data_IF_549904782992
#
_entry.id   IF_549904782992
#
_cell.length_a   1.000
_cell.length_b   1.000
_cell.length_c   1.000
_cell.angle_alpha   90.00
_cell.angle_beta   90.00
_cell.angle_gamma   90.00
#
_symmetry.space_group_name_H-M   'P 1'
#
loop_
_entity.id
_entity.type
_entity.pdbx_description
1 polymer ?
#
# COMPACT_ATOMS: atom_id res chain seq x y z
N UNK A 1 1.92 -19.90 22.04
CA UNK A 1 2.07 -18.91 21.07
C UNK A 1 0.75 -17.84 21.78
N UNK A 2 0.87 -16.67 22.44
CA UNK A 2 0.44 -15.31 23.10
C UNK A 2 -0.35 -14.84 22.63
N UNK A 3 -1.28 -14.02 22.71
CA UNK A 3 -2.56 -13.07 21.61
C UNK A 3 -1.45 -12.16 21.44
N UNK A 4 -0.22 -11.80 22.65
CA UNK A 4 1.04 -10.81 21.67
C UNK A 4 1.33 -10.90 21.09
N UNK A 5 2.07 -12.44 20.91
CA UNK A 5 3.12 -12.98 19.45
C UNK A 5 2.04 -12.98 18.63
N UNK A 6 0.68 -13.52 18.38
CA UNK A 6 -0.15 -13.47 17.38
C UNK A 6 -0.11 -11.81 16.70
N UNK A 7 -0.60 -10.70 17.73
CA UNK A 7 -0.41 -9.42 17.22
C UNK A 7 0.88 -8.95 16.52
N UNK A 8 1.61 -9.06 17.14
CA UNK A 8 3.06 -8.86 16.64
C UNK A 8 3.72 -9.76 15.58
N UNK A 9 3.40 -10.78 14.82
CA UNK A 9 3.24 -11.17 13.98
C UNK A 9 2.27 -10.64 12.72
N UNK A 10 1.22 -10.16 13.12
CA UNK A 10 0.05 -10.04 12.82
C UNK A 10 0.86 -8.19 11.76
N UNK A 11 1.67 -7.75 12.58
CA UNK A 11 2.52 -6.09 12.98
C UNK A 11 3.11 -6.58 12.30
N UNK A 12 3.95 -7.28 12.08
CA UNK A 12 5.40 -7.49 11.24
C UNK A 12 4.83 -7.79 9.83
N UNK A 13 3.52 -9.00 9.37
CA UNK A 13 3.10 -9.17 8.28
C UNK A 13 2.68 -7.88 7.37
N UNK A 14 2.17 -7.42 8.19
CA UNK A 14 0.89 -6.24 7.10
C UNK A 14 3.04 -5.11 6.87
N UNK A 15 4.04 -4.70 7.61
CA UNK A 15 4.96 -3.85 7.82
C UNK A 15 5.27 -4.19 6.42
N UNK A 16 6.12 -5.73 6.40
CA UNK A 16 6.39 -6.26 4.87
C UNK A 16 5.74 -6.48 3.67
N UNK A 17 4.23 -5.86 3.90
CA UNK A 17 3.50 -5.98 2.57
C UNK A 17 3.73 -4.73 2.39
N UNK A 18 3.63 -3.66 2.87
CA UNK A 18 3.24 -2.05 2.88
C UNK A 18 4.81 -1.75 2.52
N UNK A 19 5.99 -2.70 2.71
CA UNK A 19 7.54 -1.92 2.10
C UNK A 19 7.89 -2.79 0.80
N UNK A 20 6.78 -4.08 0.49
CA UNK A 20 6.79 -4.30 -0.89
C UNK A 20 5.92 -3.49 -1.60
N UNK A 21 4.85 -3.27 -1.67
CA UNK A 21 4.24 -1.72 -2.22
C UNK A 21 5.24 -0.71 -2.66
N UNK A 22 6.28 -0.45 -1.41
CA UNK A 22 6.83 0.74 -1.53
C UNK A 22 8.04 0.04 -2.86
N UNK A 23 8.37 -0.87 -2.50
CA UNK A 23 9.52 -1.75 -3.79
C UNK A 23 8.48 -1.70 -5.02
N UNK A 24 7.76 -1.98 -5.04
CA UNK A 24 6.61 -1.71 -6.50
C UNK A 24 7.08 -0.86 -6.77
N UNK A 25 6.43 0.47 -6.34
CA UNK A 25 6.61 2.25 -6.98
C UNK A 25 7.95 2.28 -7.54
N UNK A 26 8.77 2.06 -6.75
CA UNK A 26 10.46 2.83 -6.61
C UNK A 26 10.87 1.64 -8.30
N UNK A 27 10.80 0.24 -7.87
CA UNK A 27 11.67 -0.22 -8.72
C UNK A 27 11.18 -1.13 -9.85
N UNK A 28 9.94 -1.30 -9.66
CA UNK A 28 9.16 -2.17 -10.89
C UNK A 28 9.11 -1.20 -11.86
N UNK A 29 8.47 -1.57 -13.05
CA UNK A 29 7.86 -0.97 -14.15
C UNK A 29 6.00 -1.35 -14.44
N UNK A 30 5.91 -1.69 -12.78
CA UNK A 30 4.67 -2.11 -12.69
C UNK A 30 3.54 -0.51 -13.25
N UNK A 31 2.32 -0.49 -14.08
CA UNK A 31 1.45 0.27 -14.54
C UNK A 31 0.96 0.93 -13.60
N UNK A 32 0.36 1.86 -13.15
CA UNK A 32 -0.16 2.66 -12.07
C UNK A 32 -1.25 1.76 -11.58
N UNK A 33 -2.41 1.74 -12.69
CA UNK A 33 -3.71 0.56 -11.99
C UNK A 33 -3.38 -0.95 -11.16
N UNK A 34 -2.22 -1.51 -11.25
CA UNK A 34 -1.81 -2.51 -10.98
C UNK A 34 -1.01 -2.03 -9.37
N UNK A 35 -0.60 -0.91 -9.26
CA UNK A 35 0.18 -0.93 -8.08
C UNK A 35 -1.24 0.05 -7.06
N UNK A 36 -2.48 0.28 -7.26
CA UNK A 36 -3.68 0.58 -7.29
C UNK A 36 -4.15 -0.64 -6.21
N UNK A 37 -4.17 -1.90 -7.40
CA UNK A 37 -4.69 -2.75 -7.24
C UNK A 37 -4.10 -3.89 -5.97
N UNK A 38 -2.30 -3.58 -5.77
CA UNK A 38 -1.88 -4.20 -4.76
C UNK A 38 -2.31 -3.21 -3.55
N UNK A 39 -2.65 -1.90 -3.53
CA UNK A 39 -3.21 -1.21 -2.63
C UNK A 39 -3.96 -1.58 -1.56
N UNK A 40 -5.15 -1.84 -2.76
CA UNK A 40 -6.55 -2.41 -2.43
C UNK A 40 -6.37 -3.46 -1.77
N UNK A 41 -5.62 -4.35 -2.02
CA UNK A 41 -5.99 -5.82 -1.54
C UNK A 41 -5.04 -5.28 -0.16
N UNK A 42 -4.11 -4.50 -0.03
CA UNK A 42 -3.54 -4.48 1.90
C UNK A 42 -4.50 -3.58 2.25
N UNK A 43 -5.46 -3.00 1.63
CA UNK A 43 -6.18 -2.36 2.50
C UNK A 43 -7.32 -3.25 2.88
N UNK A 44 -7.70 -4.34 2.54
CA UNK A 44 -8.61 -5.43 2.61
C UNK A 44 -8.16 -6.04 3.58
N UNK A 45 -6.75 -6.30 3.48
CA UNK A 45 -6.44 -7.42 4.51
C UNK A 45 -5.92 -6.58 6.37
N UNK A 46 -5.26 -5.11 5.76
CA UNK A 46 -5.52 -4.55 7.05
C UNK A 46 -6.91 -4.43 7.83
N UNK A 47 -8.18 -4.18 7.40
CA UNK A 47 -9.39 -4.04 7.85
C UNK A 47 -9.83 -5.71 8.19
N UNK A 48 -9.77 -7.02 7.72
CA UNK A 48 -9.89 -7.81 7.91
C UNK A 48 -9.09 -8.21 9.31
N UNK A 49 -7.68 -7.80 9.82
CA UNK A 49 -6.85 -7.72 10.50
C UNK A 49 -7.32 -6.87 11.78
N UNK A 50 -7.81 -6.02 11.47
CA UNK A 50 -8.44 -4.41 12.58
C UNK A 50 -9.02 -4.02 11.88
N UNK A 51 -10.81 -4.00 12.41
CA UNK A 51 -11.98 -3.75 11.87
C UNK A 51 -12.08 -2.28 11.84
N UNK A 52 -11.75 -2.01 12.81
CA UNK A 52 -11.84 -0.72 13.89
C UNK A 52 -10.67 0.57 13.23
N UNK A 53 -9.45 0.44 12.18
CA UNK A 53 -8.63 1.02 12.02
C UNK A 53 -8.37 1.09 10.28
N UNK A 54 -9.79 1.89 10.20
CA UNK A 54 -10.39 2.38 8.68
C UNK A 54 -9.60 3.58 8.19
N UNK A 55 -9.88 4.60 8.91
CA UNK A 55 -9.31 6.00 8.92
C UNK A 55 -7.78 5.91 9.51
N UNK A 56 -7.27 5.20 9.77
CA UNK A 56 -5.69 5.05 10.57
C UNK A 56 -5.10 4.88 9.16
N UNK A 57 -5.70 3.60 8.35
CA UNK A 57 -5.08 2.91 7.00
C UNK A 57 -5.13 4.30 6.39
N UNK A 58 -5.92 4.69 5.60
CA UNK A 58 -6.31 6.18 4.86
C UNK A 58 -5.17 6.95 5.43
N UNK A 59 -5.26 7.13 6.29
CA UNK A 59 -3.94 8.99 6.99
C UNK A 59 -3.09 8.33 6.94
N UNK A 60 -2.33 7.50 6.87
CA UNK A 60 -0.72 6.54 6.93
C UNK A 60 -0.30 6.22 5.86
N UNK A 61 -1.19 5.00 5.45
CA UNK A 61 -0.56 3.87 4.20
C UNK A 61 -0.90 4.64 3.30
N UNK A 62 -2.59 5.26 2.45
CA UNK A 62 -2.71 6.07 1.48
C UNK A 62 -2.18 6.94 1.00
N UNK A 63 -1.64 8.07 2.48
CA UNK A 63 -0.74 9.35 1.98
C UNK A 63 0.78 9.17 1.84
N UNK A 64 0.94 8.08 2.50
CA UNK A 64 2.83 7.40 2.47
C UNK A 64 2.71 7.12 0.69
N UNK A 65 2.07 5.84 0.12
CA UNK A 65 2.01 5.41 -0.85
C UNK A 65 1.44 6.40 -1.84
N UNK A 66 0.88 7.50 -1.94
CA UNK A 66 0.63 8.79 -3.02
C UNK A 66 1.74 9.65 -2.89
N UNK A 67 2.03 9.71 -1.94
CA UNK A 67 3.52 10.71 -1.77
C UNK A 67 4.70 10.34 -2.44
N UNK A 68 5.00 8.78 -2.16
CA UNK A 68 6.06 7.78 -2.78
C UNK A 68 5.96 7.77 -4.27
N UNK A 69 4.56 7.88 -4.64
CA UNK A 69 4.20 7.41 -6.34
C UNK A 69 4.64 9.16 -6.68
N UNK A 70 3.71 10.24 -6.22
CA UNK A 70 4.24 11.60 -6.92
C UNK A 70 5.36 11.99 -6.76
N UNK A 71 6.33 11.60 -6.15
CA UNK A 71 8.23 11.91 -6.30
C UNK A 71 8.49 10.97 -6.93
N UNK A 72 8.63 9.57 -7.45
CA UNK A 72 8.95 8.64 -8.26
C UNK A 72 8.68 8.75 -9.37
N UNK A 73 6.89 8.99 -9.75
CA UNK A 73 6.42 8.82 -11.42
C UNK A 73 7.31 10.40 -12.22
N UNK A 74 7.63 11.14 -11.51
CA UNK A 74 8.50 12.39 -12.47
C UNK A 74 9.57 11.33 -13.78
N UNK A 75 10.08 10.11 -13.09
CA UNK A 75 11.21 9.35 -14.02
C UNK A 75 10.29 8.92 -14.86
N UNK A 76 9.26 7.86 -14.48
CA UNK A 76 8.27 7.01 -15.83
C UNK A 76 7.97 7.72 -16.92
N UNK A 77 7.82 6.69 -17.86
CA UNK A 77 7.22 6.88 -18.97
C UNK A 77 5.72 6.84 -18.75
N UNK A 78 4.98 8.18 -18.70
CA UNK A 78 3.65 8.12 -19.21
C UNK A 78 2.51 7.08 -19.52
N UNK A 79 2.32 6.03 -18.67
CA UNK A 79 1.23 5.02 -19.00
C UNK A 79 -0.04 5.89 -19.33
N UNK A 80 -0.22 5.03 -20.70
CA UNK A 80 -1.59 5.39 -22.09
C UNK A 80 -2.51 5.74 -20.80
N UNK A 81 -2.87 4.55 -20.11
CA UNK A 81 -4.00 4.88 -18.71
C UNK A 81 -4.00 5.51 -17.93
N UNK A 82 -3.79 6.77 -18.04
CA UNK A 82 -3.63 7.71 -16.42
C UNK A 82 -4.63 7.63 -16.12
N UNK A 83 -5.09 6.22 -15.31
CA UNK A 83 -6.94 6.79 -14.27
C UNK A 83 -6.33 7.83 -13.56
N UNK A 84 -7.24 9.13 -13.51
CA UNK A 84 -7.76 9.67 -12.08
C UNK A 84 -7.48 8.90 -11.08
N UNK A 85 -6.61 8.85 -9.62
CA UNK A 85 -5.89 8.40 -8.53
C UNK A 85 -8.00 8.50 -7.78
N UNK A 86 -8.60 7.22 -7.81
CA UNK A 86 -8.73 7.16 -6.62
C UNK A 86 -8.30 6.48 -5.25
N UNK A 87 -7.79 7.23 -4.57
CA UNK A 87 -7.69 6.68 -3.15
C UNK A 87 -7.98 7.54 -1.94
#
# INVERSE_FOLDING_TARGET
MTDAERARRGQDELARQADRIVNLILYSSLPRVDIDIQIENFRQECLRRYPGSADLFEMIYASRFRRIWQQWQKERPKDANEHEAAW
#
